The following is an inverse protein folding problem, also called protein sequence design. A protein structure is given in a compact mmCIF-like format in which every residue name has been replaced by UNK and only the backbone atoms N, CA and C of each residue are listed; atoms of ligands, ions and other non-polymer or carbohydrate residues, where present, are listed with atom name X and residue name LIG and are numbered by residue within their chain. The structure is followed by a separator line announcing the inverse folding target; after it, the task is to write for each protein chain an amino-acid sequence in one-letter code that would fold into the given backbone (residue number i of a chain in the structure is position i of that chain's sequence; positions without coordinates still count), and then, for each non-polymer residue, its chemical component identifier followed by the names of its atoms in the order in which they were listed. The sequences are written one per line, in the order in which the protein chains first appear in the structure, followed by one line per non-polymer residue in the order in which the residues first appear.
data_IF_420449336970
#
_entry.id   IF_420449336970
#
_cell.length_a   1.000
_cell.length_b   1.000
_cell.length_c   1.000
_cell.angle_alpha   90.00
_cell.angle_beta   90.00
_cell.angle_gamma   90.00
#
_symmetry.space_group_name_H-M   'P 1'
#
loop_
_entity.id
_entity.type
_entity.pdbx_description
1 polymer ?
#
# COMPACT_ATOMS: atom_id res chain seq x y z
N UNK A 1 6.67 13.20 3.59
CA UNK A 1 6.26 12.30 3.23
C UNK A 1 6.41 10.65 4.35
N UNK A 2 6.22 10.97 5.33
CA UNK A 2 6.41 9.94 6.37
C UNK A 2 5.82 8.74 6.05
N UNK A 3 4.63 8.45 5.48
CA UNK A 3 4.36 7.14 5.57
C UNK A 3 5.60 6.35 4.68
N UNK A 4 5.84 6.50 3.36
CA UNK A 4 6.82 5.59 2.73
C UNK A 4 7.87 5.55 3.98
N UNK A 5 8.27 6.12 4.43
CA UNK A 5 9.50 6.28 5.27
C UNK A 5 9.05 4.70 6.64
N UNK A 6 7.74 4.45 6.74
CA UNK A 6 7.00 3.47 7.31
C UNK A 6 7.13 1.96 6.49
N UNK A 7 7.08 2.30 5.25
CA UNK A 7 7.11 1.51 4.56
C UNK A 7 8.02 0.24 4.63
N UNK A 8 7.95 -0.94 4.73
CA UNK A 8 8.95 -2.37 4.58
C UNK A 8 8.47 -2.88 3.20
N UNK A 9 10.23 -3.97 3.02
CA UNK A 9 10.00 -4.47 1.70
C UNK A 9 10.26 -5.67 2.68
N UNK A 10 10.56 -7.11 2.19
CA UNK A 10 11.29 -8.48 2.04
C UNK A 10 12.01 -8.68 3.13
N UNK A 11 13.12 -7.10 2.89
CA UNK A 11 14.26 -7.63 3.04
C UNK A 11 15.06 -6.44 4.69
N UNK A 12 13.20 -5.28 4.79
CA UNK A 12 13.47 -4.82 5.99
C UNK A 12 13.06 -3.79 5.20
N UNK A 13 13.97 -2.58 5.85
CA UNK A 13 13.78 -0.86 5.27
C UNK A 13 13.51 -0.73 3.96
N UNK A 14 13.06 -0.47 3.14
CA UNK A 14 13.01 0.53 1.38
C UNK A 14 14.71 0.90 1.52
N UNK A 15 15.20 0.21 0.22
CA UNK A 15 16.28 1.29 -0.39
C UNK A 15 15.51 2.43 -0.57
N UNK A 16 16.71 3.37 -0.44
CA UNK A 16 16.46 5.06 -1.65
C UNK A 16 16.11 5.23 -2.94
N UNK A 17 16.29 3.85 -4.03
CA UNK A 17 15.55 4.12 -4.82
C UNK A 17 14.19 3.48 -4.94
N UNK A 18 14.19 2.25 -3.86
CA UNK A 18 11.90 1.78 -3.67
C UNK A 18 11.49 2.91 -3.72
N UNK A 19 11.87 3.94 -2.44
CA UNK A 19 11.34 4.87 -1.77
C UNK A 19 11.03 5.93 -2.69
N UNK A 20 11.92 6.31 -3.75
CA UNK A 20 11.53 7.22 -5.05
C UNK A 20 10.70 7.06 -5.97
N UNK A 21 10.41 5.45 -6.20
CA UNK A 21 9.45 5.23 -7.23
C UNK A 21 8.23 4.92 -6.41
N UNK A 22 8.00 4.69 -5.15
CA UNK A 22 6.60 4.58 -4.66
C UNK A 22 5.98 6.62 -4.12
N UNK A 23 7.11 7.17 -4.25
CA UNK A 23 7.14 8.44 -4.60
C UNK A 23 6.69 9.13 -5.80
N UNK A 24 7.06 8.56 -6.79
CA UNK A 24 6.90 8.81 -8.75
C UNK A 24 5.35 8.60 -8.86
N UNK A 25 5.26 6.82 -8.36
CA UNK A 25 4.15 6.31 -8.50
C UNK A 25 2.47 7.02 -7.50
N UNK A 26 2.71 7.25 -6.44
CA UNK A 26 2.17 8.37 -6.14
C UNK A 26 1.68 9.87 -6.50
N UNK A 27 3.00 10.54 -6.97
CA UNK A 27 2.66 11.52 -7.57
C UNK A 27 1.78 11.54 -9.31
N UNK A 28 2.42 10.89 -9.99
CA UNK A 28 2.01 10.06 -11.40
C UNK A 28 1.58 8.72 -11.51
N UNK A 29 0.65 8.70 -11.18
CA UNK A 29 0.66 6.62 -11.41
C UNK A 29 0.29 6.13 -12.61
N UNK A 30 1.72 5.32 -12.80
CA UNK A 30 2.30 4.77 -14.21
C UNK A 30 1.77 3.34 -14.06
N UNK A 31 1.50 2.53 -15.23
CA UNK A 31 1.52 1.45 -15.59
C UNK A 31 2.51 0.71 -15.25
N UNK A 32 3.82 1.12 -15.64
CA UNK A 32 5.30 0.41 -15.79
C UNK A 32 5.51 0.69 -13.97
N UNK A 33 5.42 1.79 -13.98
CA UNK A 33 5.68 2.59 -12.09
C UNK A 33 5.03 1.42 -11.06
N UNK A 34 3.25 0.98 -11.25
CA UNK A 34 2.96 -0.01 -10.82
C UNK A 34 3.36 -1.35 -10.74
N UNK A 35 3.64 -1.99 -12.60
CA UNK A 35 3.99 -3.06 -12.39
C UNK A 35 5.32 -3.85 -11.26
N UNK A 36 5.80 -2.59 -11.57
CA UNK A 36 7.73 -2.74 -10.89
C UNK A 36 7.15 -2.94 -9.14
N UNK A 37 6.32 -2.38 -8.57
CA UNK A 37 6.36 -1.52 -7.31
C UNK A 37 5.06 -2.56 -6.68
N UNK A 38 4.29 -3.65 -7.22
CA UNK A 38 2.85 -3.85 -6.97
C UNK A 38 3.18 -5.30 -6.11
N UNK A 39 4.46 -5.63 -5.99
CA UNK A 39 4.42 -6.50 -5.33
C UNK A 39 5.70 -6.29 -3.98
N UNK A 40 5.69 -4.77 -4.11
CA UNK A 40 7.24 -4.34 -3.01
C UNK A 40 6.83 -4.35 -1.77
N UNK A 41 5.38 -4.40 -1.30
CA UNK A 41 5.50 -4.15 0.37
C UNK A 41 4.98 -5.19 0.56
N UNK A 42 6.29 -5.82 1.78
CA UNK A 42 6.12 -6.74 2.37
C UNK A 42 5.93 -6.69 4.04
N UNK A 43 5.19 -7.22 5.12
CA UNK A 43 5.11 -7.19 6.29
C UNK A 43 6.08 -8.45 7.19
N UNK A 44 6.93 -8.65 7.69
CA UNK A 44 7.57 -9.44 8.44
C UNK A 44 6.76 -11.05 8.59
N UNK A 45 5.31 -10.61 8.52
CA UNK A 45 4.33 -12.41 8.18
C UNK A 45 3.99 -12.26 7.17
N UNK A 46 3.77 -12.76 6.33
CA UNK A 46 3.73 -13.24 5.19
C UNK A 46 3.22 -12.86 3.47
N UNK A 47 2.04 -11.86 3.99
CA UNK A 47 1.30 -12.09 3.33
C UNK A 47 0.50 -10.21 2.84
N UNK A 48 1.12 -9.20 3.23
CA UNK A 48 0.56 -7.50 2.48
C UNK A 48 1.53 -7.41 1.41
N UNK A 49 1.33 -7.63 0.72
CA UNK A 49 2.01 -7.04 -0.75
C UNK A 49 0.96 -5.64 -0.78
N UNK A 50 1.52 -4.70 -1.74
CA UNK A 50 1.15 -3.23 -2.10
C UNK A 50 -0.12 -3.45 -3.11
N UNK A 51 -0.41 -4.74 -3.80
CA UNK A 51 -1.25 -4.95 -4.66
C UNK A 51 -2.60 -5.68 -3.34
N UNK A 52 -2.21 -5.96 -2.46
CA UNK A 52 -2.99 -7.13 -1.57
C UNK A 52 -3.58 -5.04 -0.87
N UNK A 53 -2.81 -4.26 -0.42
CA UNK A 53 -2.84 -3.13 0.20
C UNK A 53 -4.15 -2.35 -0.59
N UNK A 54 -3.81 -2.58 -1.60
CA UNK A 54 -4.75 -1.67 -2.61
C UNK A 54 -5.83 -2.08 -2.87
N UNK A 55 -6.09 -3.45 -3.07
CA UNK A 55 -7.49 -4.57 -2.98
C UNK A 55 -8.20 -4.48 -2.02
N UNK A 56 -7.71 -4.16 -0.74
CA UNK A 56 -8.22 -4.22 0.93
C UNK A 56 -9.34 -2.41 0.62
N UNK A 57 -8.71 -1.69 -0.29
CA UNK A 57 -8.85 -0.47 0.07
C UNK A 57 -10.16 -0.17 -1.07
N UNK A 58 -10.01 -0.53 -2.12
CA UNK A 58 -10.81 -0.74 -3.21
C UNK A 58 -11.67 -1.40 -3.08
N UNK A 59 -12.94 -0.67 -3.05
CA UNK A 59 -14.55 -1.14 -2.96
C UNK A 59 -15.50 -2.00 -3.99
N UNK A 60 -14.55 -1.58 -5.16
CA UNK A 60 -15.33 -1.93 -6.22
C UNK A 60 -14.63 -2.91 -7.23
N UNK A 61 -15.01 -3.98 -7.86
CA UNK A 61 -14.50 -5.38 -8.73
C UNK A 61 -13.28 -5.08 -9.88
N UNK A 62 -13.06 -3.84 -10.77
CA UNK A 62 -12.04 -3.23 -11.29
C UNK A 62 -11.14 -3.66 -10.88
N UNK A 63 -10.38 -4.60 -10.30
CA UNK A 63 -8.98 -5.15 -10.29
C UNK A 63 -7.60 -4.72 -11.13
N UNK A 64 -8.21 -5.27 -12.65
CA UNK A 64 -7.66 -4.65 -13.67
C UNK A 64 -7.17 -3.38 -13.86
N UNK A 65 -7.53 -2.46 -13.40
CA UNK A 65 -7.36 -0.84 -13.78
C UNK A 65 -6.09 -0.43 -12.54
N UNK A 66 -5.16 0.42 -13.24
CA UNK A 66 -4.22 1.23 -12.32
C UNK A 66 -5.07 2.05 -11.34
N UNK A 67 -4.72 1.77 -9.57
CA UNK A 67 -5.57 3.13 -8.61
C UNK A 67 -4.92 4.33 -9.02
N UNK A 68 -5.84 5.02 -8.24
CA UNK A 68 -5.22 6.77 -8.69
C UNK A 68 -4.25 6.68 -7.74
N UNK A 69 -3.69 8.18 -7.10
CA UNK A 69 -3.00 8.58 -6.10
C UNK A 69 -3.46 8.57 -4.86
N UNK A 70 -4.97 9.04 -4.57
CA UNK A 70 -5.36 8.75 -3.55
C UNK A 70 -5.43 7.07 -3.03
N UNK A 71 -5.96 6.43 -3.83
CA UNK A 71 -6.33 4.81 -3.40
C UNK A 71 -4.99 3.86 -3.00
N UNK A 72 -3.63 4.36 -3.97
CA UNK A 72 -2.54 4.06 -3.39
C UNK A 72 -1.82 4.78 -2.16
N UNK A 73 -2.31 6.20 -2.19
CA UNK A 73 -1.50 6.65 -0.57
C UNK A 73 -2.21 5.85 0.34
N UNK A 74 -3.98 5.53 0.38
CA UNK A 74 -4.80 4.39 1.25
C UNK A 74 -4.04 3.57 1.84
N UNK A 75 -4.14 2.65 0.54
CA UNK A 75 -2.89 1.55 0.36
C UNK A 75 -1.27 1.23 1.43
N UNK A 76 -0.95 2.61 1.08
CA UNK A 76 0.21 2.77 1.89
C UNK A 76 0.03 2.94 3.56
N UNK A 77 -1.46 3.39 3.86
CA UNK A 77 -1.33 3.75 5.15
C UNK A 77 -1.84 2.89 5.83
N UNK A 78 -3.05 2.01 4.73
CA UNK A 78 -3.40 1.12 5.38
C UNK A 78 -2.70 -0.64 5.70
N UNK A 79 -1.46 -0.54 4.69
CA UNK A 79 0.16 -1.55 4.92
C UNK A 79 0.87 -1.09 6.41
N UNK A 80 0.59 0.34 6.91
CA UNK A 80 1.55 0.85 7.89
C UNK A 80 1.07 0.63 9.19
N UNK A 81 -0.49 1.14 8.80
CA UNK A 81 -1.39 1.13 10.28
C UNK A 81 -1.43 -0.27 10.82
N UNK A 82 -1.77 -1.39 9.78
CA UNK A 82 -1.88 -2.85 10.07
C UNK A 82 -0.69 -3.40 10.33
N UNK A 83 0.74 -2.94 10.11
CA UNK A 83 1.81 -3.49 10.86
C UNK A 83 1.98 -2.83 12.03
N UNK A 84 1.83 -1.63 12.77
CA UNK A 84 1.76 -1.39 13.69
C UNK A 84 0.56 -1.44 15.06
N UNK A 85 0.27 -2.48 14.64
CA UNK A 85 -1.06 -3.15 15.66
C UNK A 85 -1.79 -2.40 16.12
N UNK A 86 -2.15 -0.85 16.05
CA UNK A 86 -3.04 -0.19 16.38
C UNK A 86 -4.81 -0.85 16.03
N UNK A 87 -4.99 -1.63 16.97
CA UNK A 87 -6.06 -2.31 17.05
C UNK A 87 -6.95 -0.77 17.69
N UNK A 88 -6.37 0.35 17.98
CA UNK A 88 -7.44 1.35 18.76
C UNK A 88 -7.63 2.66 17.98
N UNK A 89 -8.13 1.72 16.60
CA UNK A 89 -9.02 3.01 15.36
C UNK A 89 -10.00 2.00 15.36
N UNK A 90 -11.30 1.18 15.99
CA UNK A 90 -12.45 1.35 15.49
C UNK A 90 -12.67 3.27 15.14
N UNK A 91 -13.20 2.98 13.74
CA UNK A 91 -14.11 3.82 12.55
C UNK A 91 -13.95 3.53 10.95
N UNK A 92 -14.46 2.53 10.90
CA UNK A 92 -14.32 1.68 9.62
C UNK A 92 -15.10 0.60 9.16
N UNK A 93 -15.90 0.33 10.44
CA UNK A 93 -16.81 -1.08 10.25
C UNK A 93 -17.37 -0.90 9.04
N UNK A 94 -17.52 -1.97 7.82
CA UNK A 94 -18.22 -2.13 6.68
C UNK A 94 -18.75 -2.96 7.37
N UNK A 95 -20.31 -2.45 7.99
CA UNK A 95 -21.24 -3.49 7.89
C UNK A 95 -21.55 -4.27 7.50
N UNK A 96 -21.13 -5.92 7.53
CA UNK A 96 -21.69 -6.80 7.04
C UNK A 96 -22.95 -7.43 7.86
N UNK A 97 -24.07 -7.38 7.25
CA UNK A 97 -25.17 -8.24 7.52
C UNK A 97 -24.89 -9.56 8.14
#
# INVERSE_FOLDING_TARGET
MYIIDQCRGPYGALSKSRKRLLEQLLRQPDQCLWERMRGLIIRDIPIVTLEMAVSSVRRNLDTERLPDPFTLYRALRFAVDYATGDTDSARGGICRK
#
